data_IF_254345650019
#
_entry.id   IF_254345650019
#
_cell.length_a   1.000
_cell.length_b   1.000
_cell.length_c   1.000
_cell.angle_alpha   90.00
_cell.angle_beta   90.00
_cell.angle_gamma   90.00
#
_symmetry.space_group_name_H-M   'P 1'
#
loop_
_entity.id
_entity.type
_entity.pdbx_description
1 polymer ?
#
# COMPACT_ATOMS: atom_id res chain seq x y z
N UNK A 1 32.06 -48.26 3.10
CA UNK A 1 31.29 -47.37 3.52
C UNK A 1 31.10 -46.59 1.81
N UNK A 2 30.19 -46.47 1.47
CA UNK A 2 29.67 -45.32 0.39
C UNK A 2 28.70 -44.39 0.68
N UNK A 3 29.42 -43.10 0.34
CA UNK A 3 29.10 -42.37 0.92
C UNK A 3 27.84 -41.76 -0.30
N UNK A 4 26.33 -41.94 0.47
CA UNK A 4 25.24 -41.77 -0.62
C UNK A 4 25.02 -39.97 -0.13
N UNK A 5 25.33 -39.38 -1.53
CA UNK A 5 25.00 -38.11 -1.72
C UNK A 5 23.53 -38.09 -2.10
N UNK A 6 22.73 -36.98 -0.92
CA UNK A 6 21.53 -36.85 -0.81
C UNK A 6 21.15 -36.16 -2.24
N UNK A 7 20.18 -36.06 -2.43
CA UNK A 7 19.41 -35.56 -3.80
C UNK A 7 19.15 -34.02 -3.46
N UNK A 8 19.75 -33.51 -4.40
CA UNK A 8 19.19 -32.01 -4.58
C UNK A 8 17.88 -31.45 -4.41
N UNK A 9 17.09 -30.95 -3.25
CA UNK A 9 15.73 -30.74 -3.65
C UNK A 9 15.74 -29.35 -4.55
N UNK A 10 14.83 -29.63 -5.51
CA UNK A 10 14.53 -28.68 -6.77
C UNK A 10 13.69 -27.47 -5.71
N UNK A 11 14.20 -26.24 -5.70
CA UNK A 11 13.68 -25.41 -4.68
C UNK A 11 12.48 -24.85 -5.45
N UNK A 12 11.37 -25.28 -5.57
CA UNK A 12 9.93 -24.73 -6.20
C UNK A 12 10.14 -23.28 -5.78
N UNK A 13 10.35 -22.20 -6.82
CA UNK A 13 9.89 -20.84 -6.42
C UNK A 13 8.09 -20.68 -6.07
N UNK A 14 8.55 -19.68 -5.27
CA UNK A 14 7.10 -18.99 -4.08
C UNK A 14 6.05 -18.53 -5.52
N UNK A 15 4.89 -18.97 -4.76
CA UNK A 15 3.90 -18.24 -6.02
C UNK A 15 4.09 -16.56 -6.24
N UNK A 16 4.73 -15.82 -5.27
CA UNK A 16 4.94 -14.46 -5.45
C UNK A 16 6.06 -14.24 -6.13
N UNK A 17 7.32 -14.96 -6.13
CA UNK A 17 8.14 -14.69 -7.44
C UNK A 17 7.68 -15.02 -8.44
N UNK A 18 6.55 -16.36 -8.79
CA UNK A 18 6.21 -16.49 -10.02
C UNK A 18 5.49 -15.62 -10.26
N UNK A 19 4.44 -14.55 -10.11
CA UNK A 19 3.72 -13.38 -10.27
C UNK A 19 4.27 -12.75 -10.42
N UNK A 20 5.31 -12.22 -9.44
CA UNK A 20 6.59 -11.31 -10.18
C UNK A 20 7.05 -11.23 -11.36
N UNK A 21 7.54 -12.06 -11.94
CA UNK A 21 8.58 -12.75 -12.60
C UNK A 21 6.98 -12.15 -14.00
N UNK A 22 6.31 -12.80 -14.39
CA UNK A 22 5.36 -12.45 -15.33
C UNK A 22 4.53 -11.43 -15.22
N UNK A 23 4.32 -10.90 -13.74
CA UNK A 23 4.56 -9.02 -13.87
C UNK A 23 5.78 -7.92 -14.65
N UNK A 24 6.58 -8.49 -14.88
CA UNK A 24 7.86 -7.80 -15.38
C UNK A 24 7.94 -7.99 -16.85
N UNK A 25 7.82 -9.38 -16.88
CA UNK A 25 7.59 -10.08 -18.34
C UNK A 25 6.68 -8.84 -19.20
N UNK A 26 5.35 -8.75 -19.10
CA UNK A 26 4.36 -7.82 -19.27
C UNK A 26 4.68 -6.41 -19.57
N UNK A 27 6.42 -6.00 -19.20
CA UNK A 27 6.50 -4.94 -19.15
C UNK A 27 6.21 -3.84 -18.47
N UNK A 28 5.41 -4.32 -16.68
CA UNK A 28 5.19 -3.82 -16.40
C UNK A 28 6.15 -3.15 -14.71
N UNK A 29 5.91 -2.60 -14.18
CA UNK A 29 6.96 -2.35 -12.78
C UNK A 29 6.27 -1.75 -11.49
N UNK A 30 7.16 -2.70 -10.62
CA UNK A 30 6.35 -2.03 -9.11
C UNK A 30 6.56 -0.84 -8.82
N UNK A 31 6.42 0.13 -8.08
CA UNK A 31 6.65 1.35 -8.01
C UNK A 31 7.22 1.48 -6.81
N UNK A 32 8.44 2.56 -6.98
CA UNK A 32 9.43 3.08 -5.55
C UNK A 32 8.70 3.38 -3.87
N UNK A 33 8.93 2.92 -3.08
CA UNK A 33 8.84 3.49 -1.70
C UNK A 33 7.99 4.86 -1.47
N UNK A 34 7.11 5.61 -0.80
CA UNK A 34 7.05 6.62 -0.99
C UNK A 34 7.45 7.60 -0.23
N UNK A 35 7.99 6.87 0.66
CA UNK A 35 9.14 7.90 1.97
C UNK A 35 10.80 8.47 1.02
N UNK A 36 10.71 9.77 1.41
CA UNK A 36 11.87 10.10 0.78
C UNK A 36 12.77 9.71 1.08
N UNK A 37 14.15 9.28 0.02
CA UNK A 37 15.39 8.67 0.24
C UNK A 37 15.26 7.38 0.38
N UNK A 38 13.88 6.94 0.32
CA UNK A 38 13.76 4.94 0.00
C UNK A 38 13.90 4.73 -1.65
N UNK A 39 14.49 4.30 -1.85
CA UNK A 39 14.78 3.55 -3.48
C UNK A 39 14.18 1.54 -3.49
N UNK A 40 13.66 1.24 -2.35
CA UNK A 40 13.24 0.05 -2.41
C UNK A 40 11.82 -0.11 -3.34
N UNK A 41 11.74 -0.91 -3.99
CA UNK A 41 10.59 -0.96 -4.50
C UNK A 41 9.29 -1.55 -2.91
N UNK A 42 7.70 -0.78 -3.09
CA UNK A 42 6.44 -1.47 -2.44
C UNK A 42 6.48 -2.74 -2.06
N UNK A 43 6.35 -2.58 -0.70
CA UNK A 43 5.76 -4.30 -0.61
C UNK A 43 4.25 -4.78 -1.05
N UNK A 44 4.11 -5.89 -1.85
CA UNK A 44 3.16 -6.45 -2.07
C UNK A 44 2.76 -7.28 -0.79
N UNK A 45 1.40 -6.84 -0.78
CA UNK A 45 0.50 -7.37 -0.06
C UNK A 45 0.09 -8.84 -0.33
N UNK A 46 -0.56 -9.31 -1.40
CA UNK A 46 -1.14 -10.05 -2.34
C UNK A 46 -1.37 -10.36 -3.77
N UNK A 47 -1.33 -11.36 -4.41
CA UNK A 47 -2.04 -11.01 -6.09
C UNK A 47 -3.68 -10.92 -6.20
N UNK A 48 -3.96 -10.72 -7.13
CA UNK A 48 -5.68 -10.83 -7.63
C UNK A 48 -5.27 -12.31 -8.18
N UNK A 49 -6.73 -12.45 -8.89
CA UNK A 49 -6.68 -13.87 -9.55
C UNK A 49 -6.35 -13.49 -10.85
N UNK A 50 -6.36 -12.03 -10.93
CA UNK A 50 -6.02 -11.84 -12.34
C UNK A 50 -4.38 -11.56 -12.39
N UNK A 51 -3.31 -11.52 -11.92
CA UNK A 51 -2.21 -11.47 -11.82
C UNK A 51 -1.45 -9.84 -11.49
N UNK A 52 -3.03 -9.05 -10.56
CA UNK A 52 -2.64 -7.75 -10.38
C UNK A 52 -2.04 -7.60 -9.21
N UNK A 53 -0.72 -7.27 -8.66
CA UNK A 53 -0.39 -6.69 -7.30
C UNK A 53 -1.12 -5.88 -6.55
N UNK A 54 -1.75 -6.28 -5.45
CA UNK A 54 -1.60 -5.45 -4.11
C UNK A 54 -0.95 -4.91 -3.34
N UNK A 55 -0.71 -3.84 -3.64
CA UNK A 55 0.61 -2.76 -3.56
C UNK A 55 0.13 -2.01 -2.12
N UNK A 56 1.34 -1.87 -1.28
CA UNK A 56 1.10 -1.09 0.00
C UNK A 56 1.74 0.53 -1.21
N UNK A 57 1.94 1.71 -0.58
CA UNK A 57 2.54 2.80 -0.58
C UNK A 57 4.14 2.77 -0.14
N UNK A 58 4.16 1.97 0.76
CA UNK A 58 5.66 1.92 1.74
C UNK A 58 5.92 0.88 1.11
N UNK A 59 7.36 0.53 1.48
CA UNK A 59 8.45 -0.78 1.05
C UNK A 59 8.14 -1.54 2.73
N UNK A 60 8.39 -2.87 2.86
CA UNK A 60 8.21 -3.78 4.33
C UNK A 60 8.94 -3.15 5.31
N UNK A 61 10.36 -2.45 4.72
CA UNK A 61 11.34 -2.17 5.98
C UNK A 61 10.66 -0.32 6.51
N UNK A 62 10.10 -0.12 5.58
CA UNK A 62 9.48 2.04 5.61
C UNK A 62 8.17 1.44 7.04
N UNK A 63 7.58 0.93 5.77
CA UNK A 63 5.95 -0.06 6.77
C UNK A 63 5.95 0.15 8.14
N UNK A 64 7.26 -1.13 8.59
CA UNK A 64 7.54 -2.02 9.92
C UNK A 64 8.14 -0.40 10.93
N UNK A 65 9.30 -0.09 10.46
CA UNK A 65 9.88 0.91 11.20
C UNK A 65 8.88 2.46 11.57
N UNK A 66 7.95 2.88 10.93
CA UNK A 66 7.22 3.70 10.73
C UNK A 66 5.90 3.29 11.83
N UNK A 67 5.32 2.05 12.30
CA UNK A 67 4.49 1.04 12.81
C UNK A 67 5.18 1.05 13.93
N UNK A 68 6.73 0.61 14.39
CA UNK A 68 7.20 0.74 15.33
C UNK A 68 7.68 1.70 16.05
N UNK A 69 7.34 3.65 15.47
CA UNK A 69 7.98 4.13 15.75
C UNK A 69 9.82 4.58 15.66
N UNK A 70 10.62 3.87 14.66
CA UNK A 70 11.80 3.46 14.52
C UNK A 70 12.03 4.56 13.76
N UNK A 71 13.34 5.56 13.87
CA UNK A 71 13.80 6.17 12.72
C UNK A 71 14.62 5.14 11.79
N UNK A 72 14.53 5.96 10.46
CA UNK A 72 16.08 4.89 9.53
C UNK A 72 16.64 6.36 9.04
N UNK A 73 17.77 6.37 9.36
CA UNK A 73 18.78 7.22 9.13
C UNK A 73 18.33 7.96 7.02
N UNK A 74 18.81 8.47 6.78
CA UNK A 74 18.40 9.23 5.14
C UNK A 74 17.06 9.19 5.02
N UNK A 75 16.21 9.17 5.69
CA UNK A 75 14.22 8.28 5.51
C UNK A 75 13.66 9.42 6.01
N UNK A 76 13.01 10.00 5.13
CA UNK A 76 11.30 11.00 5.49
C UNK A 76 9.94 10.47 5.74
N UNK A 77 9.62 9.93 6.56
CA UNK A 77 7.89 9.42 6.25
C UNK A 77 7.15 10.27 6.09
N UNK A 78 6.53 9.90 4.59
CA UNK A 78 5.78 10.31 3.66
C UNK A 78 4.17 11.05 4.94
N UNK A 79 3.56 10.15 5.33
CA UNK A 79 2.66 9.69 6.03
C UNK A 79 2.13 10.49 7.08
N UNK A 80 1.43 11.30 7.04
CA UNK A 80 1.07 11.77 8.48
C UNK A 80 0.26 11.39 9.72
N UNK A 81 0.37 12.27 10.30
CA UNK A 81 0.06 11.81 12.12
C UNK A 81 -1.76 12.42 12.02
N UNK A 82 -2.25 13.01 10.91
CA UNK A 82 -3.56 13.68 11.08
C UNK A 82 -3.99 13.72 9.89
N UNK A 83 -5.22 14.16 10.02
CA UNK A 83 -5.80 13.91 8.67
C UNK A 83 -6.00 14.80 7.81
N UNK A 84 -6.01 14.98 6.47
CA UNK A 84 -5.38 15.89 5.22
C UNK A 84 -7.30 16.66 5.12
N UNK A 85 -7.81 15.98 5.62
CA UNK A 85 -9.19 16.19 5.00
C UNK A 85 -9.90 17.10 6.53
N UNK A 86 -8.93 17.80 7.09
CA UNK A 86 -9.49 18.74 8.03
C UNK A 86 -10.09 19.99 7.57
N UNK A 87 -10.17 20.76 6.17
CA UNK A 87 -10.61 21.94 5.33
C UNK A 87 -11.70 21.21 4.59
N UNK A 88 -12.10 20.05 4.11
CA UNK A 88 -13.55 19.66 3.84
C UNK A 88 -13.05 19.48 2.30
N UNK A 89 -12.06 19.06 1.82
CA UNK A 89 -11.50 18.80 0.26
C UNK A 89 -12.58 17.65 0.17
N UNK A 90 -12.42 16.76 0.58
CA UNK A 90 -14.03 15.63 0.45
C UNK A 90 -15.57 16.21 -0.32
N UNK A 91 -15.51 17.08 0.29
CA UNK A 91 -16.79 17.84 0.09
C UNK A 91 -17.81 18.09 1.76
N UNK A 92 -16.66 17.02 2.71
CA UNK A 92 -17.01 17.51 4.27
C UNK A 92 -15.78 17.58 5.30
N UNK A 93 -16.27 18.55 6.09
CA UNK A 93 -15.23 18.50 7.13
C UNK A 93 -14.70 17.53 7.92
N UNK A 94 -13.48 16.55 7.98
CA UNK A 94 -13.52 15.76 9.26
C UNK A 94 -14.01 15.84 10.29
N UNK A 95 -14.49 15.14 10.95
CA UNK A 95 -15.33 14.97 11.99
C UNK A 95 -14.43 14.79 13.17
N UNK A 96 -13.36 14.22 13.39
CA UNK A 96 -11.76 14.51 14.15
C UNK A 96 -11.72 15.53 14.85
N UNK A 97 -11.19 16.46 16.07
CA UNK A 97 -10.84 17.04 16.57
C UNK A 97 -9.62 17.17 16.49
N UNK A 98 -8.98 18.31 15.50
CA UNK A 98 -8.01 18.68 14.77
C UNK A 98 -6.97 18.27 15.93
N UNK A 99 -6.88 18.87 17.14
CA UNK A 99 -5.92 19.54 18.58
C UNK A 99 -5.82 17.67 18.91
N UNK A 100 -6.65 16.87 18.64
CA UNK A 100 -6.18 15.66 19.28
C UNK A 100 -6.03 14.30 18.23
N UNK A 101 -5.13 15.18 17.26
CA UNK A 101 -4.87 14.01 16.31
C UNK A 101 -3.55 13.17 16.72
N UNK A 102 -2.85 13.81 17.67
CA UNK A 102 -1.47 13.22 17.95
C UNK A 102 -2.18 12.35 19.26
N UNK A 103 -3.21 11.97 19.75
CA UNK A 103 -3.73 11.34 20.56
C UNK A 103 -4.07 9.87 20.22
N UNK A 104 -3.71 9.53 18.35
CA UNK A 104 -4.64 8.08 17.95
C UNK A 104 -3.38 7.37 17.29
N UNK A 105 -3.40 6.21 17.35
CA UNK A 105 -2.15 5.23 16.53
C UNK A 105 -2.08 5.52 14.72
N UNK A 106 -0.55 5.76 14.87
CA UNK A 106 -0.69 6.02 13.31
C UNK A 106 -1.99 5.02 12.59
N UNK A 107 -1.80 3.57 12.76
CA UNK A 107 -2.93 3.10 12.35
C UNK A 107 -4.21 3.41 12.22
N UNK A 108 -4.55 4.55 12.37
CA UNK A 108 -6.06 4.95 12.04
C UNK A 108 -5.95 5.93 10.90
N UNK A 109 -4.79 6.41 10.37
CA UNK A 109 -4.26 7.10 9.29
C UNK A 109 -3.90 6.38 7.85
N UNK A 110 -4.49 6.71 6.96
CA UNK A 110 -4.76 5.61 6.06
C UNK A 110 -4.15 6.85 4.56
N UNK A 111 -3.42 6.75 4.08
CA UNK A 111 -2.66 6.88 2.73
C UNK A 111 -3.31 6.51 1.49
N UNK A 112 -4.15 7.60 0.97
CA UNK A 112 -4.97 7.06 -0.40
C UNK A 112 -4.44 8.02 -1.31
N UNK A 113 -4.69 7.26 -2.80
CA UNK A 113 -4.45 7.87 -3.84
C UNK A 113 -5.72 8.74 -4.98
N UNK A 114 -5.10 9.73 -5.14
CA UNK A 114 -6.31 10.57 -5.54
C UNK A 114 -6.67 10.38 -6.75
N UNK A 115 -6.23 9.88 -7.60
CA UNK A 115 -6.56 9.25 -8.71
C UNK A 115 -7.35 7.81 -8.31
N UNK A 116 -7.01 7.44 -7.71
CA UNK A 116 -7.91 5.92 -7.64
C UNK A 116 -7.00 4.45 -8.01
N UNK A 117 -5.53 5.11 -8.68
CA UNK A 117 -4.79 4.04 -9.56
C UNK A 117 -2.98 4.02 -8.24
N UNK A 118 -3.70 2.71 -8.05
CA UNK A 118 -2.22 2.25 -6.29
C UNK A 118 -1.15 1.90 -7.33
N UNK A 119 -1.07 1.84 -8.41
CA UNK A 119 0.15 2.14 -9.21
C UNK A 119 1.26 3.58 -9.62
N UNK A 120 0.02 4.34 -9.30
CA UNK A 120 0.04 5.37 -9.35
C UNK A 120 1.00 6.18 -7.81
N UNK A 121 2.07 6.26 -7.33
CA UNK A 121 2.95 6.01 -5.97
C UNK A 121 3.38 7.23 -6.12
N UNK A 122 3.45 8.84 -6.38
CA UNK A 122 3.79 9.84 -6.14
C UNK A 122 3.41 10.91 -5.53
N UNK A 123 4.15 11.28 -4.61
CA UNK A 123 3.69 11.76 -3.09
C UNK A 123 2.98 13.17 -3.57
N UNK A 124 2.82 14.03 -4.56
CA UNK A 124 1.30 14.68 -5.30
C UNK A 124 0.21 13.90 -5.68
N UNK A 125 0.17 12.73 -5.16
CA UNK A 125 -1.25 11.64 -5.61
C UNK A 125 -1.86 10.92 -4.26
N UNK A 126 -0.56 10.95 -3.08
CA UNK A 126 -1.06 10.80 -1.75
C UNK A 126 -1.71 11.67 -1.07
N UNK A 127 -2.65 11.23 -0.61
CA UNK A 127 -2.84 11.64 0.38
C UNK A 127 -3.41 11.02 2.01
N UNK A 128 -3.17 11.04 3.08
CA UNK A 128 -3.65 10.88 4.44
C UNK A 128 -4.70 11.53 5.03
N UNK A 129 -5.72 10.36 5.20
CA UNK A 129 -7.20 10.48 5.56
C UNK A 129 -7.16 9.69 6.75
N UNK A 130 -7.26 10.07 7.93
CA UNK A 130 -8.09 9.05 8.85
C UNK A 130 -9.26 7.91 8.90
N UNK A 131 -9.26 7.40 9.41
CA UNK A 131 -10.05 5.85 9.13
C UNK A 131 -12.18 6.33 8.83
N UNK A 132 -11.79 7.19 9.38
CA UNK A 132 -13.54 8.20 9.15
C UNK A 132 -13.77 8.11 7.64
N UNK A 133 -13.13 9.27 7.46
CA UNK A 133 -13.03 10.18 6.17
C UNK A 133 -13.00 8.92 5.13
N UNK A 134 -11.55 8.21 5.23
CA UNK A 134 -11.97 7.23 4.08
C UNK A 134 -12.49 6.15 3.87
N UNK A 135 -13.19 5.67 5.07
CA UNK A 135 -14.20 5.13 4.98
C UNK A 135 -15.68 5.67 3.97
N UNK A 136 -15.94 6.97 5.14
CA UNK A 136 -17.02 8.03 3.72
C UNK A 136 -16.72 7.92 2.44
N UNK A 137 -15.47 8.51 2.02
CA UNK A 137 -15.07 8.42 0.80
C UNK A 137 -15.11 6.96 0.12
N UNK A 138 -14.80 5.97 0.34
CA UNK A 138 -14.87 5.06 -0.27
C UNK A 138 -16.67 4.03 -0.18
N UNK A 139 -17.13 4.82 0.27
CA UNK A 139 -18.51 4.47 0.51
C UNK A 139 -19.46 5.44 -0.48
N UNK A 140 -19.26 6.42 -0.62
CA UNK A 140 -19.75 7.82 -1.59
C UNK A 140 -18.88 7.41 -3.23
N UNK A 141 -18.05 6.89 -3.06
CA UNK A 141 -17.28 6.36 -4.29
C UNK A 141 -17.79 5.42 -5.24
N UNK A 142 -18.28 4.56 -4.08
CA UNK A 142 -18.53 3.29 -4.30
C UNK A 142 -17.46 2.20 -4.58
N UNK A 143 -16.10 2.16 -3.71
CA UNK A 143 -15.16 1.43 -4.24
C UNK A 143 -15.74 0.37 -3.06
N UNK A 144 -16.55 0.11 -2.27
CA UNK A 144 -17.20 -1.18 -1.88
C UNK A 144 -17.96 -2.07 -2.82
N UNK A 145 -18.65 -1.45 -3.86
CA UNK A 145 -19.24 -2.09 -4.46
C UNK A 145 -18.09 -3.16 -5.28
N UNK A 146 -18.90 -4.28 -5.40
CA UNK A 146 -17.59 -5.11 -5.85
C UNK A 146 -17.69 -5.41 -7.33
N UNK A 147 -18.91 -5.01 -7.93
CA UNK A 147 -19.30 -4.79 -9.05
C UNK A 147 -18.57 -4.02 -10.23
N UNK A 148 -18.60 -2.91 -9.36
CA UNK A 148 -17.55 -1.77 -9.86
C UNK A 148 -16.92 -2.44 -11.18
N UNK A 149 -16.10 -1.69 -12.54
CA UNK A 149 -14.97 -1.55 -13.20
C UNK A 149 -13.79 -1.65 -12.41
N UNK A 150 -13.75 -0.63 -11.80
CA UNK A 150 -12.57 -0.77 -11.02
C UNK A 150 -12.25 -1.80 -9.67
N UNK A 151 -13.86 -1.94 -8.69
CA UNK A 151 -13.41 -3.42 -8.05
C UNK A 151 -12.65 -4.41 -9.00
N UNK A 152 -12.52 -5.40 -7.78
CA UNK A 152 -11.23 -6.93 -8.65
C UNK A 152 -12.52 -7.83 -9.48
N UNK A 153 -12.45 -7.23 -10.52
CA UNK A 153 -12.89 -8.29 -11.62
C UNK A 153 -13.09 -9.41 -11.23
N UNK A 154 -14.25 -10.29 -10.33
CA UNK A 154 -14.19 -11.69 -10.32
C UNK A 154 -14.90 -11.54 -11.64
N UNK A 155 -14.09 -12.25 -12.88
CA UNK A 155 -14.77 -13.29 -13.52
C UNK A 155 -15.38 -14.51 -13.05
N UNK A 156 -16.92 -14.61 -13.09
CA UNK A 156 -17.22 -15.71 -13.00
C UNK A 156 -17.07 -16.60 -14.12
#
# INVERSE_FOLDING_TARGET
MSNMEKPNTDSKMSLNKINLSKWIEMGNTIPICINEGCENNVAIRHWSAQGDPSLKTECSRCADARKKNKNIDGITFHKKNYCENKDGMLGFICPMDKERYNEFPSDIYHMDHLDGNHHNNLTNNLITFCAICHTRKGKESGDFNAFKSSSRIHKV
#
